data_IF_780063107974
#
_entry.id   IF_780063107974
#
_cell.length_a   1.000
_cell.length_b   1.000
_cell.length_c   1.000
_cell.angle_alpha   90.00
_cell.angle_beta   90.00
_cell.angle_gamma   90.00
#
_symmetry.space_group_name_H-M   'P 1'
#
loop_
_entity.id
_entity.type
_entity.pdbx_description
1 polymer ?
#
# COMPACT_ATOMS: atom_id res chain seq x y z
N UNK A 1 13.63 13.88 2.61
CA UNK A 1 13.07 12.65 3.40
C UNK A 1 12.66 11.55 2.54
N UNK A 2 12.30 10.46 1.90
CA UNK A 2 11.79 9.64 0.88
C UNK A 2 11.24 8.70 2.02
N UNK A 3 9.76 8.39 0.94
CA UNK A 3 8.91 7.46 1.16
C UNK A 3 8.16 7.09 0.21
N UNK A 4 7.86 5.82 0.68
CA UNK A 4 7.30 5.26 -0.38
C UNK A 4 5.55 5.31 -0.21
N UNK A 5 4.70 5.73 -1.65
CA UNK A 5 3.36 6.34 -0.97
C UNK A 5 2.60 5.08 -1.58
N UNK A 6 1.71 4.50 -0.38
CA UNK A 6 1.19 3.33 -1.10
C UNK A 6 -0.34 3.82 -1.44
N UNK A 7 -0.76 2.80 -2.53
CA UNK A 7 -2.25 3.74 -2.49
C UNK A 7 -2.71 2.40 -3.24
N UNK A 8 -3.99 2.55 -3.27
CA UNK A 8 -4.69 1.10 -4.24
C UNK A 8 -6.32 0.77 -4.21
N UNK A 9 -7.22 1.20 -4.73
CA UNK A 9 -8.13 0.74 -4.87
C UNK A 9 -9.00 -0.77 -4.61
N UNK A 10 -9.95 -0.69 -3.52
CA UNK A 10 -10.54 -2.19 -2.81
C UNK A 10 -11.96 -2.35 -3.93
N UNK A 11 -11.44 -3.78 -3.62
CA UNK A 11 -12.49 -4.26 -5.01
C UNK A 11 -13.33 -5.36 -4.07
N UNK A 12 -14.90 -5.50 -4.25
CA UNK A 12 -15.52 -6.64 -3.53
C UNK A 12 -14.97 -7.95 -4.20
N UNK A 13 -15.01 -9.17 -3.52
CA UNK A 13 -14.56 -10.45 -3.95
C UNK A 13 -15.11 -11.67 -3.83
N UNK A 14 -16.11 -12.25 -4.09
CA UNK A 14 -16.89 -13.51 -3.88
C UNK A 14 -15.36 -14.39 -3.14
N UNK A 15 -14.89 -14.56 -2.38
CA UNK A 15 -13.71 -15.05 -1.23
C UNK A 15 -13.87 -14.73 -0.27
N UNK A 16 -13.27 -15.47 0.60
CA UNK A 16 -13.31 -15.14 1.97
C UNK A 16 -12.13 -14.63 2.01
N UNK A 17 -12.19 -13.51 3.02
CA UNK A 17 -11.11 -12.59 3.21
C UNK A 17 -11.07 -12.10 5.27
N UNK A 18 -10.03 -11.44 5.36
CA UNK A 18 -10.10 -11.01 6.67
C UNK A 18 -11.15 -10.48 7.16
N UNK A 19 -12.07 -10.25 6.38
CA UNK A 19 -13.45 -9.57 6.77
C UNK A 19 -14.95 -10.68 7.02
N UNK A 20 -14.19 -11.67 7.18
CA UNK A 20 -14.95 -12.67 7.48
C UNK A 20 -14.71 -13.21 8.56
N UNK A 21 -13.57 -13.01 9.14
CA UNK A 21 -12.71 -13.52 10.80
C UNK A 21 -13.31 -12.82 11.40
N UNK A 22 -13.34 -11.62 11.11
CA UNK A 22 -13.31 -10.48 12.23
C UNK A 22 -14.67 -9.79 12.17
N UNK A 23 -15.51 -10.00 11.48
CA UNK A 23 -17.33 -9.58 11.78
C UNK A 23 -17.59 -11.44 11.85
N UNK A 24 -17.76 -12.41 11.89
CA UNK A 24 -17.90 -13.76 12.51
C UNK A 24 -17.51 -14.11 13.59
N UNK A 25 -18.24 -14.04 14.79
CA UNK A 25 -17.87 -14.27 16.05
C UNK A 25 -17.45 -15.66 16.31
N UNK A 26 -18.43 -16.31 15.37
CA UNK A 26 -18.27 -17.60 15.50
C UNK A 26 -16.54 -18.51 14.77
N UNK A 27 -16.48 -17.13 13.73
CA UNK A 27 -15.22 -18.04 12.81
C UNK A 27 -13.68 -16.74 13.47
N UNK A 28 -14.40 -16.09 13.96
CA UNK A 28 -13.37 -15.31 15.41
C UNK A 28 -12.52 -15.93 16.30
N UNK A 29 -13.68 -17.04 16.86
CA UNK A 29 -13.64 -17.65 18.19
C UNK A 29 -12.47 -18.93 17.62
N UNK A 30 -12.91 -19.47 16.70
CA UNK A 30 -11.92 -20.25 16.03
C UNK A 30 -10.78 -20.04 15.68
N UNK A 31 -10.54 -19.39 14.75
CA UNK A 31 -9.69 -18.66 14.72
C UNK A 31 -8.23 -18.13 15.55
N UNK A 32 -9.42 -17.72 16.75
CA UNK A 32 -7.79 -17.67 18.28
C UNK A 32 -7.79 -19.23 18.98
N UNK A 33 -8.79 -19.91 18.86
CA UNK A 33 -8.20 -20.90 19.51
C UNK A 33 -7.48 -21.77 18.48
N UNK A 34 -7.18 -21.71 17.51
CA UNK A 34 -6.48 -22.76 16.53
C UNK A 34 -4.79 -21.76 16.65
N UNK A 35 -4.76 -20.58 16.78
CA UNK A 35 -3.68 -19.73 17.00
C UNK A 35 -3.05 -20.02 18.14
N UNK A 36 -3.99 -19.65 18.85
CA UNK A 36 -3.18 -19.99 20.65
C UNK A 36 -3.06 -21.44 21.14
N UNK A 37 -3.45 -22.49 20.35
CA UNK A 37 -3.60 -23.95 21.05
C UNK A 37 -2.39 -24.30 19.90
N UNK A 38 -2.33 -24.11 18.73
CA UNK A 38 -1.73 -24.64 17.93
C UNK A 38 -0.58 -23.78 17.01
N UNK A 39 -0.45 -22.81 17.19
CA UNK A 39 0.02 -21.69 16.06
C UNK A 39 -0.30 -21.59 14.71
N UNK A 40 -1.92 -22.22 14.82
CA UNK A 40 -2.09 -22.51 12.95
C UNK A 40 -2.91 -21.59 12.91
N UNK A 41 -4.01 -21.50 11.47
CA UNK A 41 -4.88 -20.78 11.02
C UNK A 41 -4.89 -19.29 10.74
N UNK A 42 -5.44 -18.32 10.16
CA UNK A 42 -6.03 -17.22 9.66
C UNK A 42 -5.25 -15.85 10.27
N UNK A 43 -4.88 -15.92 11.77
CA UNK A 43 -4.51 -15.00 13.15
C UNK A 43 -2.65 -15.30 12.77
N UNK A 44 -2.31 -15.91 12.04
CA UNK A 44 -1.06 -16.38 12.21
C UNK A 44 -0.73 -15.88 10.34
N UNK A 45 -1.05 -15.12 9.71
CA UNK A 45 -0.74 -14.01 8.55
C UNK A 45 -0.51 -12.63 8.68
N UNK A 46 -0.25 -12.20 8.09
CA UNK A 46 0.37 -11.17 8.34
C UNK A 46 -0.01 -10.04 7.07
N UNK A 47 -1.52 -10.26 6.24
CA UNK A 47 -2.66 -10.17 5.50
C UNK A 47 -1.73 -9.87 4.18
N UNK A 48 -0.35 -9.78 4.28
CA UNK A 48 0.18 -9.81 2.87
C UNK A 48 0.92 -11.09 2.57
N UNK A 49 0.00 -11.73 1.20
CA UNK A 49 0.62 -13.44 0.96
C UNK A 49 1.52 -12.84 -0.37
N UNK A 50 1.29 -12.24 -1.29
CA UNK A 50 1.90 -11.73 -2.09
C UNK A 50 2.05 -10.15 -2.25
N UNK A 51 3.71 -10.03 -2.52
CA UNK A 51 4.40 -8.60 -2.74
C UNK A 51 5.28 -8.97 -4.35
N UNK A 52 4.77 -7.92 -5.15
CA UNK A 52 6.09 -7.72 -6.45
C UNK A 52 6.41 -6.62 -6.48
N UNK A 53 7.45 -6.63 -7.35
CA UNK A 53 8.14 -5.58 -7.59
C UNK A 53 8.56 -5.46 -8.65
N UNK A 54 7.86 -4.41 -9.97
CA UNK A 54 7.85 -4.12 -11.21
C UNK A 54 8.65 -2.59 -11.43
N UNK A 55 9.12 -2.52 -12.91
CA UNK A 55 8.84 -1.20 -13.45
C UNK A 55 7.90 -1.22 -14.25
N UNK A 56 7.02 0.15 -14.34
CA UNK A 56 5.76 0.34 -15.08
C UNK A 56 5.92 -0.70 -16.69
N UNK A 57 5.19 -1.24 -16.66
CA UNK A 57 4.96 -2.19 -17.63
C UNK A 57 5.05 -0.99 -19.38
N UNK A 58 5.59 -1.59 -20.47
CA UNK A 58 5.78 -0.80 -21.11
C UNK A 58 4.65 -0.20 -21.91
N UNK A 59 3.46 -0.62 -22.15
CA UNK A 59 2.16 -0.23 -22.29
C UNK A 59 1.91 0.73 -21.79
N UNK A 60 2.33 1.00 -20.27
CA UNK A 60 1.95 2.01 -19.51
C UNK A 60 2.96 3.09 -19.64
N UNK A 61 4.14 2.85 -19.72
CA UNK A 61 5.07 3.54 -19.74
C UNK A 61 5.51 4.23 -20.76
N UNK A 62 5.14 4.29 -22.27
CA UNK A 62 4.68 4.76 -23.25
C UNK A 62 3.89 5.88 -22.73
N UNK A 63 2.90 6.09 -21.82
CA UNK A 63 2.35 7.39 -21.69
C UNK A 63 3.12 8.17 -20.65
N UNK A 64 4.04 7.73 -20.40
CA UNK A 64 4.73 8.82 -19.49
C UNK A 64 5.64 9.98 -19.92
N UNK A 65 5.45 10.96 -19.44
CA UNK A 65 6.57 12.36 -20.44
C UNK A 65 7.72 12.21 -20.51
N UNK A 66 8.66 12.44 -21.30
CA UNK A 66 9.85 12.11 -21.35
C UNK A 66 10.35 13.19 -20.37
N UNK A 67 10.15 13.97 -19.88
CA UNK A 67 10.58 14.85 -18.49
C UNK A 67 10.40 13.93 -17.19
N UNK A 68 9.51 12.81 -17.12
CA UNK A 68 9.53 11.49 -16.56
C UNK A 68 10.39 10.41 -16.31
N UNK A 69 10.29 10.06 -17.69
CA UNK A 69 11.50 9.09 -18.12
C UNK A 69 12.95 9.40 -18.04
N UNK A 70 13.26 10.75 -18.10
CA UNK A 70 14.45 11.40 -17.61
C UNK A 70 14.79 11.05 -16.40
N UNK A 71 13.66 11.86 -15.73
CA UNK A 71 14.25 12.01 -13.82
C UNK A 71 13.78 10.32 -13.60
N UNK A 72 13.44 9.54 -14.11
CA UNK A 72 13.42 8.03 -13.62
C UNK A 72 14.85 7.69 -13.84
N UNK A 73 15.71 7.96 -14.92
CA UNK A 73 16.89 7.54 -15.11
C UNK A 73 18.27 7.93 -13.68
N UNK A 74 17.55 8.57 -12.83
CA UNK A 74 18.33 8.97 -11.46
C UNK A 74 18.68 7.77 -10.22
N UNK A 75 17.70 6.58 -10.88
CA UNK A 75 18.04 5.37 -10.41
C UNK A 75 18.51 4.39 -11.59
N UNK A 76 19.03 3.39 -10.56
CA UNK A 76 19.54 2.00 -11.61
C UNK A 76 18.32 1.75 -12.63
N UNK A 77 19.13 0.88 -13.79
CA UNK A 77 17.82 0.43 -14.70
C UNK A 77 17.31 -0.63 -13.68
N UNK A 78 17.57 -1.40 -13.10
CA UNK A 78 16.92 -2.70 -12.65
C UNK A 78 16.42 -2.31 -11.29
N UNK A 79 16.68 -1.02 -11.04
CA UNK A 79 15.21 -0.68 -9.90
C UNK A 79 13.74 -0.45 -9.99
N UNK A 80 13.28 -1.20 -9.28
CA UNK A 80 11.82 -1.14 -9.16
C UNK A 80 11.27 -0.02 -9.13
N UNK A 81 10.05 0.29 -9.81
CA UNK A 81 9.47 1.74 -9.66
C UNK A 81 8.38 1.53 -8.81
N UNK A 82 7.45 0.29 -8.98
CA UNK A 82 6.53 0.07 -8.13
C UNK A 82 6.37 -0.99 -7.74
N UNK A 83 5.92 -1.39 -6.28
CA UNK A 83 5.45 -2.18 -5.69
C UNK A 83 4.28 -2.72 -5.54
N UNK A 84 3.46 -3.80 -5.76
CA UNK A 84 2.53 -4.42 -6.20
C UNK A 84 2.26 -5.69 -4.62
N UNK A 85 0.38 -5.72 -3.58
CA UNK A 85 0.52 -6.23 -2.91
C UNK A 85 -0.71 -6.89 -2.89
N UNK A 86 -1.01 -7.70 -1.96
CA UNK A 86 -2.76 -7.92 -1.72
C UNK A 86 -3.50 -7.77 -0.39
N UNK A 87 -4.45 -7.57 -0.09
CA UNK A 87 -5.59 -7.14 1.21
C UNK A 87 -5.50 -5.49 1.69
N UNK A 88 -6.96 -5.37 2.07
CA UNK A 88 -7.41 -4.73 2.01
C UNK A 88 -7.07 -3.49 3.42
N UNK A 89 -6.20 -2.89 2.75
CA UNK A 89 -5.21 -2.07 3.79
C UNK A 89 -5.57 -0.37 4.14
N UNK A 90 -6.90 -0.17 4.30
CA UNK A 90 -7.16 1.22 4.96
C UNK A 90 -6.28 2.45 4.24
N UNK A 91 -6.09 2.92 5.50
CA UNK A 91 -4.96 4.22 5.56
C UNK A 91 -4.08 3.64 6.24
N UNK A 92 -3.74 2.40 6.41
CA UNK A 92 -2.33 1.55 6.74
C UNK A 92 -2.26 1.85 8.62
N UNK A 93 -3.19 2.51 8.90
CA UNK A 93 -3.03 2.64 10.36
C UNK A 93 -3.25 1.87 11.48
N UNK A 94 -4.30 1.20 11.00
CA UNK A 94 -4.71 -0.88 12.02
C UNK A 94 -5.08 -1.45 10.69
N UNK A 95 -4.70 -1.89 9.81
CA UNK A 95 -5.31 -2.34 8.89
C UNK A 95 -6.88 -3.48 9.28
N UNK A 96 -6.40 -4.42 10.09
CA UNK A 96 -7.30 -5.20 10.76
C UNK A 96 -8.32 -4.33 11.14
N UNK A 97 -8.28 -3.43 11.93
CA UNK A 97 -9.77 -2.87 12.41
C UNK A 97 -10.64 -1.78 11.53
N UNK A 98 -10.18 -1.80 9.58
CA UNK A 98 -10.31 -0.98 9.07
C UNK A 98 -10.99 -1.35 8.64
N UNK A 99 -11.68 -3.26 8.26
CA UNK A 99 -12.34 -3.49 7.46
C UNK A 99 -13.33 -2.92 7.19
N UNK A 100 -14.15 -3.04 5.81
CA UNK A 100 -15.92 -2.78 6.14
C UNK A 100 -16.68 -3.20 6.18
N UNK A 101 -17.63 -2.58 7.19
CA UNK A 101 -19.32 -3.21 8.16
C UNK A 101 -19.96 -3.46 7.11
N UNK A 102 -19.55 -3.55 5.78
CA UNK A 102 -20.97 -3.99 5.12
C UNK A 102 -21.34 -5.39 4.77
N UNK A 103 -20.74 -6.59 5.32
CA UNK A 103 -20.95 -7.57 5.63
C UNK A 103 -20.29 -8.17 4.01
N UNK A 104 -19.57 -7.80 3.65
CA UNK A 104 -18.61 -7.79 1.94
C UNK A 104 -17.50 -8.76 2.56
N UNK A 105 -17.02 -9.25 1.26
CA UNK A 105 -16.04 -9.34 1.56
C UNK A 105 -14.82 -8.67 0.41
N UNK A 106 -13.44 -8.16 0.66
CA UNK A 106 -12.54 -7.44 -0.05
C UNK A 106 -11.12 -7.28 -0.32
N UNK A 107 -10.86 -7.27 -1.63
CA UNK A 107 -9.42 -7.32 -1.52
C UNK A 107 -8.66 -6.04 -2.41
N UNK A 108 -7.86 -5.45 -2.04
CA UNK A 108 -6.91 -4.59 -2.60
C UNK A 108 -5.99 -4.70 -3.68
N UNK A 109 -5.78 -3.91 -4.57
CA UNK A 109 -4.66 -4.67 -5.31
C UNK A 109 -3.68 -3.41 -4.67
N UNK A 110 -3.05 -3.10 -4.02
CA UNK A 110 -2.12 -2.44 -3.50
C UNK A 110 -0.89 -1.88 -4.15
N UNK A 111 -0.85 -0.57 -4.42
CA UNK A 111 0.27 -0.35 -5.28
C UNK A 111 1.19 0.45 -4.40
N UNK A 112 2.67 1.06 -4.49
CA UNK A 112 3.44 2.09 -3.81
C UNK A 112 4.40 2.46 -5.06
N UNK A 113 4.94 3.66 -4.53
CA UNK A 113 5.94 3.93 -5.08
C UNK A 113 7.23 3.90 -5.07
N UNK A 114 8.20 2.65 -5.53
CA UNK A 114 9.10 2.42 -5.04
C UNK A 114 10.74 3.28 -5.61
N UNK A 115 10.14 4.48 -6.67
CA UNK A 115 11.25 5.54 -7.14
C UNK A 115 10.73 6.42 -7.17
N UNK A 116 10.48 6.79 -5.68
CA UNK A 116 10.27 8.31 -5.42
C UNK A 116 10.93 9.49 -5.86
N UNK A 117 10.16 10.41 -6.42
CA UNK A 117 11.30 11.70 -7.11
C UNK A 117 10.91 13.16 -6.04
N UNK A 118 9.60 12.69 -5.49
CA UNK A 118 9.20 13.74 -4.14
C UNK A 118 9.92 13.47 -2.84
N UNK A 119 10.44 14.47 -2.35
CA UNK A 119 11.14 15.11 -1.38
C UNK A 119 10.49 15.74 -0.11
N UNK A 120 10.12 15.26 1.08
CA UNK A 120 9.81 15.77 2.30
C UNK A 120 10.47 16.10 3.24
N UNK A 121 10.11 16.96 4.22
CA UNK A 121 11.25 17.69 5.31
C UNK A 121 10.58 16.89 6.45
N UNK A 122 11.56 17.17 7.40
CA UNK A 122 11.54 17.04 9.13
C UNK A 122 11.61 17.99 9.72
N UNK A 123 11.27 19.14 10.66
CA UNK A 123 11.96 19.87 11.59
C UNK A 123 11.44 19.76 12.79
N UNK A 124 11.65 20.15 14.05
CA UNK A 124 11.58 20.39 15.27
C UNK A 124 10.65 22.10 15.20
N UNK A 125 9.20 21.55 15.93
CA UNK A 125 8.30 22.99 15.84
C UNK A 125 9.12 24.07 17.18
N UNK A 126 9.80 23.43 18.22
CA UNK A 126 10.46 23.88 19.80
C UNK A 126 11.33 23.30 19.78
N UNK A 127 12.09 24.21 21.07
CA UNK A 127 13.15 22.85 21.76
C UNK A 127 12.27 22.20 22.95
N UNK A 128 11.11 22.06 23.20
CA UNK A 128 10.28 20.78 24.00
C UNK A 128 10.94 19.51 23.05
N UNK A 129 10.96 18.42 24.08
CA UNK A 129 11.22 17.27 23.03
C UNK A 129 9.19 16.85 23.43
N UNK A 130 8.41 17.42 24.18
CA UNK A 130 7.58 16.95 24.61
C UNK A 130 6.54 17.45 22.96
N UNK A 131 7.01 18.30 22.09
CA UNK A 131 6.20 19.21 21.25
C UNK A 131 6.35 18.29 19.52
N UNK A 132 5.23 17.97 19.55
CA UNK A 132 5.27 16.71 17.93
C UNK A 132 6.66 17.87 16.59
N UNK A 133 7.05 17.21 16.05
CA UNK A 133 7.63 17.86 14.72
C UNK A 133 6.75 18.51 13.80
N UNK A 134 7.72 18.90 13.20
CA UNK A 134 6.81 19.23 11.25
C UNK A 134 6.79 18.71 10.79
N UNK A 135 6.11 17.85 10.33
CA UNK A 135 6.25 17.09 9.23
C UNK A 135 5.40 17.31 8.21
N UNK A 136 6.40 17.40 6.84
CA UNK A 136 5.98 17.27 5.45
C UNK A 136 6.60 16.33 4.39
N UNK A 137 5.50 15.55 4.48
CA UNK A 137 5.74 14.54 3.58
C UNK A 137 5.83 14.35 1.59
N UNK A 138 5.48 15.61 1.32
CA UNK A 138 5.37 16.06 0.60
C UNK A 138 4.77 15.22 -1.18
N UNK A 139 4.32 13.98 -0.60
CA UNK A 139 3.45 12.75 -1.66
C UNK A 139 3.24 13.39 -3.03
N UNK A 140 3.42 12.76 -4.13
CA UNK A 140 2.62 12.92 -5.45
C UNK A 140 3.11 14.80 -5.39
N UNK A 141 4.18 15.40 -5.26
CA UNK A 141 4.43 16.38 -5.32
C UNK A 141 5.14 17.10 -6.48
N UNK A 142 5.90 15.74 -7.24
CA UNK A 142 6.40 15.79 -8.02
C UNK A 142 5.38 15.04 -9.60
N UNK A 143 5.28 15.57 -10.68
CA UNK A 143 4.65 15.15 -11.62
C UNK A 143 5.01 13.44 -11.86
N UNK A 144 6.37 13.24 -11.82
CA UNK A 144 6.82 11.95 -12.42
C UNK A 144 6.15 10.72 -11.46
N UNK A 145 6.07 11.17 -10.25
CA UNK A 145 5.65 10.34 -9.02
C UNK A 145 3.62 9.93 -9.49
N UNK A 146 3.34 11.30 -9.67
CA UNK A 146 1.60 11.50 -9.77
C UNK A 146 1.99 10.37 -11.12
N UNK A 147 2.68 10.96 -12.15
CA UNK A 147 2.09 9.69 -13.78
C UNK A 147 2.89 8.48 -13.36
N UNK A 148 3.42 7.94 -12.29
CA UNK A 148 4.10 6.22 -12.00
C UNK A 148 2.57 6.06 -11.08
N UNK A 149 2.33 7.05 -10.15
CA UNK A 149 0.57 6.21 -9.64
C UNK A 149 -0.85 5.78 -10.40
N UNK A 150 -0.87 6.83 -11.55
CA UNK A 150 -1.82 6.74 -12.43
C UNK A 150 -1.45 5.73 -13.45
N UNK A 151 -0.32 5.01 -13.62
CA UNK A 151 -0.06 3.83 -14.69
C UNK A 151 0.14 2.75 -14.13
N UNK A 152 0.51 2.91 -12.61
CA UNK A 152 0.33 1.60 -11.76
C UNK A 152 -1.32 1.68 -11.16
N UNK A 153 -2.46 2.00 -11.72
CA UNK A 153 -3.70 1.16 -11.47
C UNK A 153 -4.10 1.37 -12.82
N UNK A 154 -4.12 0.05 -13.08
CA UNK A 154 -5.07 -0.87 -14.38
C UNK A 154 -6.47 0.04 -14.69
N UNK A 155 -6.91 0.84 -15.85
CA UNK A 155 -8.12 1.86 -15.95
C UNK A 155 -9.23 0.34 -16.59
N UNK A 156 -8.79 -0.61 -16.71
CA UNK A 156 -9.67 -1.79 -17.13
C UNK A 156 -10.22 -2.77 -16.06
N UNK A 157 -9.83 -2.65 -15.02
CA UNK A 157 -10.06 -3.58 -13.51
C UNK A 157 -11.24 -3.07 -12.95
#
# INVERSE_FOLDING_TARGET
MWNHTMFGPAYEVNMDSLDRVLHDPLVLAKALTDDTTKAEGVLTSNVAEFIGWERLPDKYRANLSESTVEALKTFPDDWPELISGNGHVGSFSLPVLQQPLSGKQYATTLGGITAPLSRGNVSISSSSTSDLPLLNTAWLSRPADQQLAIGAVPADA
#
